data_IF_876042705276
#
_entry.id   IF_876042705276
#
_cell.length_a   1.000
_cell.length_b   1.000
_cell.length_c   1.000
_cell.angle_alpha   90.00
_cell.angle_beta   90.00
_cell.angle_gamma   90.00
#
_symmetry.space_group_name_H-M   'P 1'
#
loop_
_entity.id
_entity.type
_entity.pdbx_description
1 polymer ?
#
# COMPACT_ATOMS: atom_id res chain seq x y z
N UNK A 1 32.88 10.24 -4.81
CA UNK A 1 32.64 8.79 -5.15
C UNK A 1 30.91 9.19 -5.66
N UNK A 2 30.13 8.42 -6.90
CA UNK A 2 28.64 8.80 -7.39
C UNK A 2 28.11 7.73 -6.56
N UNK A 3 27.04 7.51 -6.25
CA UNK A 3 26.06 6.88 -5.89
C UNK A 3 26.07 5.24 -6.67
N UNK A 4 26.52 5.22 -8.29
CA UNK A 4 26.38 4.36 -8.99
C UNK A 4 28.00 3.10 -8.90
N UNK A 5 29.00 4.28 -8.40
CA UNK A 5 30.17 3.91 -8.51
C UNK A 5 30.39 2.87 -7.45
N UNK A 6 29.85 3.27 -5.88
CA UNK A 6 29.68 2.60 -4.57
C UNK A 6 28.69 1.34 -4.72
N UNK A 7 27.36 1.64 -5.57
CA UNK A 7 27.08 0.27 -5.81
C UNK A 7 27.53 -0.54 -6.42
N UNK A 8 28.33 -0.42 -7.26
CA UNK A 8 29.00 -1.37 -8.53
C UNK A 8 30.20 -2.34 -7.66
N UNK A 9 30.89 -0.83 -7.08
CA UNK A 9 32.35 -2.37 -5.83
C UNK A 9 31.60 -2.79 -4.72
N UNK A 10 30.23 -2.70 -5.04
CA UNK A 10 29.51 -3.43 -3.45
C UNK A 10 29.57 -3.16 -1.95
N UNK A 11 30.15 -1.66 -2.27
CA UNK A 11 29.89 -0.97 -0.92
C UNK A 11 29.05 -0.16 -0.36
N UNK A 12 27.89 -0.44 -1.10
CA UNK A 12 26.60 0.58 -0.55
C UNK A 12 26.07 -0.05 1.16
N UNK A 13 26.20 -1.50 1.42
CA UNK A 13 25.63 -2.29 2.78
C UNK A 13 26.63 -1.48 3.63
N UNK A 14 27.90 -1.00 3.61
CA UNK A 14 28.82 -0.56 4.37
C UNK A 14 28.94 1.03 4.70
N UNK A 15 27.64 1.86 3.90
CA UNK A 15 28.21 3.46 4.31
C UNK A 15 27.27 3.35 5.56
N UNK A 16 27.66 4.27 6.77
CA UNK A 16 26.48 4.82 7.79
C UNK A 16 25.38 5.20 6.93
N UNK A 17 24.10 5.67 7.88
CA UNK A 17 22.92 5.73 7.46
C UNK A 17 23.02 7.32 7.04
N UNK A 18 24.18 8.49 7.75
CA UNK A 18 24.31 9.73 7.26
C UNK A 18 24.74 9.63 5.98
N UNK A 19 25.65 9.33 5.73
CA UNK A 19 26.49 8.83 4.18
C UNK A 19 25.56 8.31 3.27
N UNK A 20 24.83 7.32 3.54
CA UNK A 20 24.15 6.92 2.85
C UNK A 20 23.03 7.77 1.84
N UNK A 21 22.58 8.87 3.09
CA UNK A 21 21.28 9.80 3.27
C UNK A 21 21.67 11.12 2.41
N UNK A 22 22.89 11.35 2.39
CA UNK A 22 23.61 12.52 1.74
C UNK A 22 23.52 12.33 0.05
N UNK A 23 24.44 10.86 -0.19
CA UNK A 23 25.13 10.68 -1.64
C UNK A 23 23.29 10.24 -2.15
N UNK A 24 22.36 9.90 -1.72
CA UNK A 24 20.39 10.02 -2.06
C UNK A 24 20.39 11.16 -2.14
N UNK A 25 20.47 12.33 -1.63
CA UNK A 25 20.22 13.53 -1.41
C UNK A 25 20.99 14.29 -2.60
N UNK A 26 22.20 13.67 -3.24
CA UNK A 26 23.00 14.27 -4.19
C UNK A 26 22.63 13.50 -5.52
N UNK A 27 22.28 12.43 -5.56
CA UNK A 27 22.11 11.62 -6.89
C UNK A 27 20.57 11.82 -7.45
N UNK A 28 19.36 12.33 -6.65
CA UNK A 28 18.31 12.48 -6.96
C UNK A 28 17.60 13.23 -6.29
N UNK A 29 17.68 14.84 -6.55
CA UNK A 29 17.87 15.84 -5.52
C UNK A 29 16.77 16.39 -6.55
N UNK A 30 16.79 16.59 -8.10
CA UNK A 30 15.02 16.71 -8.46
C UNK A 30 13.93 15.60 -7.91
N UNK A 31 14.06 14.47 -7.93
CA UNK A 31 12.70 13.65 -7.81
C UNK A 31 12.98 14.33 -5.99
N UNK A 32 13.70 14.47 -5.29
CA UNK A 32 13.33 14.97 -3.70
C UNK A 32 12.50 16.04 -3.95
N UNK A 33 12.65 17.09 -4.39
CA UNK A 33 12.50 18.62 -4.47
C UNK A 33 11.26 18.34 -4.72
N UNK A 34 10.89 17.77 -5.92
CA UNK A 34 9.39 17.67 -6.20
C UNK A 34 8.78 17.05 -5.04
N UNK A 35 9.21 15.44 -4.02
CA UNK A 35 8.45 14.97 -3.24
C UNK A 35 7.95 15.81 -2.21
N UNK A 36 8.60 16.82 -1.78
CA UNK A 36 8.63 17.69 -0.76
C UNK A 36 7.19 18.80 -1.19
N UNK A 37 6.24 18.38 -2.57
CA UNK A 37 5.12 19.40 -2.54
C UNK A 37 4.40 18.55 -2.83
N UNK A 38 4.36 16.52 -2.10
CA UNK A 38 3.05 15.83 -2.23
C UNK A 38 2.44 16.31 -0.90
N UNK A 39 1.13 15.65 -1.55
CA UNK A 39 -0.26 16.03 -0.27
C UNK A 39 0.26 14.55 0.92
N UNK A 40 -0.18 15.01 2.25
CA UNK A 40 -0.06 14.24 3.05
C UNK A 40 -1.45 13.00 2.93
N UNK A 41 -0.99 11.85 3.44
CA UNK A 41 -1.70 10.89 3.72
C UNK A 41 -2.80 10.68 4.34
N UNK A 42 -3.89 9.76 4.19
CA UNK A 42 -4.94 9.53 5.07
C UNK A 42 -4.94 9.66 6.73
N UNK A 43 -3.90 8.69 6.73
CA UNK A 43 -3.31 8.34 8.34
C UNK A 43 -2.95 9.74 9.26
N UNK A 44 -3.06 9.90 9.70
CA UNK A 44 -2.38 11.18 11.08
C UNK A 44 -1.04 10.76 11.27
N UNK A 45 -0.20 12.16 10.96
CA UNK A 45 1.10 11.97 11.11
C UNK A 45 1.28 12.22 12.43
N UNK A 46 2.77 12.48 12.73
CA UNK A 46 3.45 13.23 13.82
C UNK A 46 3.96 14.62 13.66
N UNK A 47 4.07 15.91 14.33
CA UNK A 47 4.55 16.88 13.75
C UNK A 47 6.17 17.17 13.78
N UNK A 48 6.77 16.32 14.48
CA UNK A 48 8.35 15.94 15.21
C UNK A 48 8.52 14.70 14.85
N UNK A 49 8.38 13.89 13.70
CA UNK A 49 8.73 12.33 13.46
C UNK A 49 9.96 11.95 14.10
N UNK A 50 10.98 11.27 14.92
CA UNK A 50 11.56 10.90 15.32
C UNK A 50 12.69 10.06 14.01
N UNK A 51 13.97 10.35 14.74
CA UNK A 51 14.90 10.37 13.38
C UNK A 51 16.02 9.32 13.81
N UNK A 52 16.30 8.36 12.24
CA UNK A 52 18.05 7.33 12.67
C UNK A 52 18.95 7.97 12.69
N UNK A 53 19.13 8.90 12.29
CA UNK A 53 20.64 10.05 12.21
C UNK A 53 21.29 10.59 12.89
N UNK A 54 22.31 11.07 13.10
CA UNK A 54 23.14 11.08 13.79
C UNK A 54 22.44 12.28 14.91
N UNK A 55 22.50 12.87 15.97
CA UNK A 55 21.21 13.54 16.90
C UNK A 55 19.82 13.63 16.15
N UNK A 56 19.20 12.45 16.02
CA UNK A 56 17.64 11.62 16.10
C UNK A 56 17.35 12.90 14.91
N UNK A 57 17.92 13.03 14.33
CA UNK A 57 17.78 13.57 13.07
C UNK A 57 17.43 12.54 11.80
N UNK A 58 16.02 13.01 10.99
CA UNK A 58 15.14 12.74 10.34
C UNK A 58 16.21 12.77 9.23
N UNK A 59 16.28 11.93 7.93
CA UNK A 59 16.71 11.70 6.54
C UNK A 59 16.11 13.02 5.98
N UNK A 60 14.69 13.30 6.03
CA UNK A 60 14.14 14.93 5.90
C UNK A 60 14.86 15.85 6.21
N UNK A 61 14.64 16.57 7.67
CA UNK A 61 15.53 17.65 8.24
C UNK A 61 17.26 17.28 7.90
N UNK A 62 17.73 16.02 7.39
CA UNK A 62 18.89 16.08 6.85
C UNK A 62 19.54 17.15 5.78
N UNK A 63 18.38 16.91 4.69
CA UNK A 63 18.68 17.21 3.60
C UNK A 63 18.03 19.12 3.38
N UNK A 64 17.10 19.17 4.09
CA UNK A 64 15.95 20.49 3.36
C UNK A 64 15.61 20.88 4.97
N UNK A 65 16.90 20.86 5.98
CA UNK A 65 16.17 21.22 7.38
C UNK A 65 15.01 21.71 7.77
N UNK A 66 14.42 20.56 7.36
CA UNK A 66 12.83 20.50 7.49
C UNK A 66 11.95 18.97 7.28
N UNK A 67 11.10 18.55 7.94
CA UNK A 67 10.32 17.44 7.86
C UNK A 67 9.21 17.65 6.94
N UNK A 68 9.56 16.98 5.68
CA UNK A 68 8.42 16.25 4.36
C UNK A 68 8.30 15.59 4.29
N UNK A 69 7.33 14.40 4.76
CA UNK A 69 6.36 13.60 5.29
C UNK A 69 6.96 12.04 4.16
N UNK A 70 7.04 12.43 2.80
CA UNK A 70 6.94 11.62 1.37
C UNK A 70 8.84 11.72 1.03
N UNK A 71 9.52 12.77 1.69
CA UNK A 71 10.72 12.55 1.82
C UNK A 71 11.44 11.38 2.82
N UNK A 72 10.62 11.02 4.09
CA UNK A 72 11.30 11.13 4.61
C UNK A 72 10.97 9.30 4.56
N UNK A 73 9.50 9.37 4.01
CA UNK A 73 8.75 7.66 3.45
C UNK A 73 10.07 7.19 2.50
N UNK A 74 10.58 8.36 1.43
CA UNK A 74 11.32 7.48 -0.09
C UNK A 74 12.53 7.33 0.67
N UNK A 75 13.34 8.37 1.65
CA UNK A 75 14.54 8.16 2.18
C UNK A 75 14.20 6.42 2.97
N UNK A 76 13.39 6.43 3.72
CA UNK A 76 13.13 5.24 4.78
C UNK A 76 13.24 3.74 4.31
N UNK A 77 12.65 3.98 2.78
CA UNK A 77 12.67 2.68 2.06
C UNK A 77 14.24 2.68 1.37
N UNK A 78 14.50 3.56 0.98
CA UNK A 78 15.93 3.26 0.43
C UNK A 78 17.18 3.21 1.62
N UNK A 79 16.56 3.66 2.63
CA UNK A 79 17.67 3.01 4.12
C UNK A 79 17.21 1.25 4.48
N UNK A 80 15.86 1.08 3.93
CA UNK A 80 15.61 -0.24 4.55
C UNK A 80 16.57 -0.98 3.32
N UNK A 81 16.67 -0.94 2.11
CA UNK A 81 17.23 -1.54 1.05
C UNK A 81 18.78 -1.93 1.51
N UNK A 82 19.35 -0.47 2.20
CA UNK A 82 20.46 -0.78 2.47
C UNK A 82 21.05 -1.44 4.10
N UNK A 83 19.52 -1.75 4.78
CA UNK A 83 19.73 -2.42 6.09
C UNK A 83 19.91 -3.98 5.57
N UNK A 84 18.96 -4.11 4.93
CA UNK A 84 18.48 -5.19 4.29
C UNK A 84 19.93 -6.21 3.84
N UNK A 85 20.26 -5.23 2.46
CA UNK A 85 21.33 -6.13 2.02
C UNK A 85 23.18 -5.67 2.82
N UNK A 86 22.69 -5.20 4.07
CA UNK A 86 24.07 -5.10 5.25
C UNK A 86 23.56 -6.10 5.85
N UNK A 87 22.19 -7.00 5.85
CA UNK A 87 21.68 -7.80 6.96
C UNK A 87 21.82 -7.32 8.51
N UNK A 88 20.86 -5.72 8.28
CA UNK A 88 21.47 -4.88 9.82
C UNK A 88 20.14 -5.03 10.25
N UNK A 89 19.60 -6.16 11.02
CA UNK A 89 18.22 -6.75 11.75
C UNK A 89 18.14 -5.14 12.75
N UNK A 90 19.17 -5.21 13.19
CA UNK A 90 18.95 -4.15 14.55
C UNK A 90 18.45 -2.64 14.27
N UNK A 91 19.12 -2.14 12.80
CA UNK A 91 18.59 -0.63 12.28
C UNK A 91 17.21 -0.92 11.72
N UNK A 92 17.09 -2.15 11.09
CA UNK A 92 15.73 -2.20 10.41
C UNK A 92 14.39 -2.38 11.61
N UNK A 93 14.72 -2.76 12.30
CA UNK A 93 13.88 -2.99 13.38
C UNK A 93 13.54 -2.38 14.79
N UNK A 94 14.28 -1.36 15.18
CA UNK A 94 14.94 0.06 15.97
C UNK A 94 14.12 0.47 16.60
N UNK A 95 12.71 0.57 15.55
CA UNK A 95 11.63 1.59 16.24
C UNK A 95 10.34 0.42 16.28
N UNK A 96 10.56 -0.90 16.44
CA UNK A 96 9.86 -1.78 16.05
C UNK A 96 9.58 -2.38 17.73
N UNK A 97 8.03 -2.78 18.35
CA UNK A 97 8.10 -3.09 19.51
C UNK A 97 7.46 -4.54 19.84
N UNK A 98 7.74 -5.59 20.75
CA UNK A 98 6.83 -6.62 21.50
C UNK A 98 5.70 -6.40 22.15
N UNK A 99 4.83 -7.53 22.36
CA UNK A 99 4.55 -8.22 21.16
C UNK A 99 4.78 -7.88 19.37
N UNK A 100 5.23 -8.30 18.64
CA UNK A 100 4.76 -8.17 17.19
C UNK A 100 5.76 -7.67 16.19
N UNK A 101 7.22 -7.60 17.04
CA UNK A 101 8.62 -7.49 16.08
C UNK A 101 8.65 -8.39 15.30
N UNK A 102 9.33 -7.96 14.01
CA UNK A 102 10.07 -8.45 13.33
C UNK A 102 10.89 -9.76 13.48
N UNK A 103 10.40 -11.06 13.28
CA UNK A 103 11.86 -11.74 14.07
C UNK A 103 12.57 -12.26 12.55
N UNK A 104 13.91 -12.66 13.59
CA UNK A 104 15.00 -12.45 12.60
C UNK A 104 15.27 -13.77 11.63
N UNK A 105 14.05 -14.47 11.93
CA UNK A 105 14.63 -15.73 10.65
C UNK A 105 13.53 -15.20 9.51
N UNK A 106 11.81 -14.32 9.98
CA UNK A 106 10.97 -13.33 9.46
C UNK A 106 12.42 -12.31 8.23
N UNK A 107 13.28 -11.39 9.22
CA UNK A 107 14.33 -11.10 8.25
C UNK A 107 15.57 -11.22 7.63
N UNK A 108 15.72 -12.47 7.65
CA UNK A 108 16.99 -13.57 6.95
C UNK A 108 16.33 -13.62 5.80
N UNK A 109 14.78 -14.10 5.70
CA UNK A 109 14.09 -14.73 4.20
C UNK A 109 14.19 -13.42 3.11
N UNK A 110 13.50 -12.34 4.00
CA UNK A 110 13.70 -10.92 2.97
C UNK A 110 15.06 -10.72 2.89
N UNK A 111 16.24 -11.02 3.64
CA UNK A 111 17.41 -10.43 2.91
C UNK A 111 17.71 -11.68 1.38
N UNK A 112 17.50 -12.87 2.07
CA UNK A 112 17.25 -13.72 1.03
C UNK A 112 16.48 -13.46 -0.56
N UNK A 113 15.47 -13.05 -0.39
CA UNK A 113 14.82 -11.90 -1.21
C UNK A 113 14.74 -11.15 -2.18
N UNK A 114 16.04 -10.33 -1.09
CA UNK A 114 16.82 -9.24 -2.24
C UNK A 114 17.81 -9.42 -2.73
N UNK A 115 18.51 -10.20 -2.26
CA UNK A 115 19.50 -10.67 -2.84
C UNK A 115 19.83 -10.98 -4.47
N UNK A 116 18.53 -12.02 -4.24
CA UNK A 116 18.13 -12.68 -5.80
C UNK A 116 18.29 -11.29 -6.85
N UNK A 117 18.09 -10.38 -6.61
CA UNK A 117 17.79 -9.10 -7.45
C UNK A 117 19.08 -8.54 -7.44
N UNK A 118 20.13 -8.20 -8.86
CA UNK A 118 21.56 -7.81 -9.16
C UNK A 118 21.56 -6.41 -9.31
N UNK A 119 20.97 -5.81 -9.61
CA UNK A 119 20.83 -4.45 -10.40
C UNK A 119 20.15 -3.34 -9.42
N UNK A 120 21.13 -3.24 -8.29
CA UNK A 120 20.74 -2.32 -6.97
C UNK A 120 20.39 -1.08 -7.55
N UNK A 121 21.26 -0.39 -8.31
CA UNK A 121 21.27 0.94 -8.68
C UNK A 121 19.95 0.94 -9.72
N UNK A 122 19.39 0.52 -10.74
CA UNK A 122 18.06 0.18 -11.24
C UNK A 122 16.97 0.05 -10.17
N UNK A 123 16.79 -0.92 -8.74
CA UNK A 123 16.13 -0.68 -8.13
C UNK A 123 15.70 0.36 -7.19
N UNK A 124 16.66 1.17 -6.61
CA UNK A 124 16.63 2.39 -6.06
C UNK A 124 16.09 2.95 -7.13
N UNK A 125 16.14 3.50 -8.25
CA UNK A 125 15.79 4.55 -9.48
C UNK A 125 14.05 4.04 -9.53
N UNK A 126 13.72 2.94 -9.28
CA UNK A 126 12.74 2.27 -9.19
C UNK A 126 11.82 3.10 -8.17
N UNK A 127 12.38 2.88 -6.84
CA UNK A 127 11.65 3.55 -5.63
C UNK A 127 11.76 4.69 -5.45
N UNK A 128 12.75 5.75 -5.57
CA UNK A 128 12.87 6.93 -5.97
C UNK A 128 11.52 7.91 -6.73
N UNK A 129 11.31 6.79 -7.98
CA UNK A 129 10.28 6.85 -8.74
C UNK A 129 8.73 7.09 -8.57
N UNK A 130 8.98 6.07 -7.71
CA UNK A 130 7.17 5.32 -7.34
C UNK A 130 6.46 6.10 -6.62
N UNK A 131 7.44 7.39 -5.74
CA UNK A 131 6.69 8.11 -4.90
C UNK A 131 5.89 9.48 -5.57
N UNK A 132 6.78 9.88 -7.06
CA UNK A 132 6.52 11.62 -7.24
C UNK A 132 4.96 11.01 -8.08
N UNK A 133 3.94 10.24 -8.04
CA UNK A 133 2.95 10.15 -8.63
C UNK A 133 1.93 11.06 -7.73
N UNK A 134 2.86 11.35 -6.46
CA UNK A 134 1.95 12.06 -5.46
C UNK A 134 2.35 13.88 -5.51
N UNK A 135 3.27 13.72 -6.93
CA UNK A 135 3.17 15.28 -6.89
C UNK A 135 2.49 15.84 -7.69
N UNK A 136 1.50 16.97 -7.28
CA UNK A 136 0.65 17.94 -8.10
C UNK A 136 1.30 18.59 -9.10
N UNK A 137 2.31 19.32 -9.21
CA UNK A 137 2.98 19.58 -10.34
C UNK A 137 3.16 18.98 -11.26
N UNK A 138 3.90 17.26 -11.08
CA UNK A 138 4.01 16.89 -12.41
C UNK A 138 2.44 16.66 -13.12
N UNK A 139 1.42 16.30 -12.67
CA UNK A 139 -0.09 16.24 -13.26
C UNK A 139 0.09 17.55 -13.73
N UNK A 140 0.07 18.71 -13.60
CA UNK A 140 -0.33 19.96 -14.30
C UNK A 140 0.63 20.14 -15.53
N UNK A 141 1.56 19.30 -15.20
CA UNK A 141 3.20 19.42 -16.53
C UNK A 141 2.91 18.18 -17.66
N UNK A 142 2.29 17.09 -17.28
CA UNK A 142 2.09 16.16 -18.43
C UNK A 142 0.40 16.59 -18.60
N UNK A 143 -0.63 17.73 -18.20
CA UNK A 143 -1.83 17.96 -18.81
C UNK A 143 -1.48 18.76 -19.90
N UNK A 144 0.03 19.64 -19.56
CA UNK A 144 0.11 20.80 -20.27
C UNK A 144 0.94 19.80 -21.77
N UNK A 145 1.78 18.95 -22.08
CA UNK A 145 2.23 18.70 -22.49
C UNK A 145 1.37 17.61 -23.54
N UNK A 146 0.02 16.90 -23.25
CA UNK A 146 -0.88 16.52 -23.77
C UNK A 146 -1.70 17.50 -24.54
N UNK A 147 -1.39 18.76 -24.60
CA UNK A 147 -2.35 19.79 -25.11
C UNK A 147 -2.35 19.62 -26.85
N UNK A 148 -2.33 18.56 -27.50
CA UNK A 148 -2.56 18.34 -28.66
C UNK A 148 -4.45 18.63 -28.60
N UNK A 149 -5.42 18.27 -29.62
CA UNK A 149 -6.84 18.96 -29.74
C UNK A 149 -7.33 17.51 -29.47
N UNK A 150 -7.33 16.77 -28.31
CA UNK A 150 -7.36 14.86 -27.93
C UNK A 150 -7.71 15.15 -26.43
N UNK A 151 -9.25 14.78 -25.94
CA UNK A 151 -9.46 14.67 -24.43
C UNK A 151 -8.73 14.63 -22.96
N UNK A 152 -9.21 15.92 -22.66
CA UNK A 152 -9.68 15.68 -20.83
C UNK A 152 -9.55 14.58 -20.29
N UNK A 153 -9.08 13.36 -20.41
CA UNK A 153 -9.48 12.23 -19.52
C UNK A 153 -8.53 12.62 -18.26
N UNK A 154 -9.41 13.08 -17.04
CA UNK A 154 -9.41 13.17 -15.66
C UNK A 154 -8.29 11.84 -15.48
N UNK A 155 -7.31 11.48 -15.51
CA UNK A 155 -6.08 10.29 -14.83
C UNK A 155 -6.68 10.44 -13.43
N UNK A 156 -7.38 9.60 -13.10
CA UNK A 156 -8.05 9.18 -11.56
C UNK A 156 -7.46 8.82 -10.63
N UNK A 157 -6.13 7.68 -11.21
CA UNK A 157 -5.31 7.38 -10.15
C UNK A 157 -3.84 7.88 -10.23
N UNK A 158 -3.09 7.99 -9.26
CA UNK A 158 -1.61 8.36 -9.09
C UNK A 158 -0.38 7.34 -10.18
N UNK A 159 -0.68 6.29 -9.91
CA UNK A 159 -0.11 5.11 -10.64
C UNK A 159 -0.10 5.25 -12.09
N UNK A 160 -1.43 5.37 -12.79
CA UNK A 160 -1.56 5.79 -14.47
C UNK A 160 -1.06 6.83 -14.79
N UNK A 161 -1.23 8.07 -13.62
CA UNK A 161 -0.65 9.62 -13.75
C UNK A 161 0.96 9.45 -13.91
N UNK A 162 1.89 8.64 -13.34
CA UNK A 162 2.98 8.71 -13.02
C UNK A 162 3.75 7.72 -14.19
N UNK A 163 3.62 6.69 -14.29
CA UNK A 163 3.16 5.87 -15.83
C UNK A 163 3.44 6.21 -17.28
N UNK A 164 2.60 7.30 -17.42
CA UNK A 164 2.87 7.97 -18.49
C UNK A 164 3.38 9.48 -18.18
N UNK A 165 3.61 9.71 -16.98
CA UNK A 165 5.12 10.54 -17.22
C UNK A 165 6.28 10.16 -17.06
N UNK A 166 6.67 8.94 -17.38
CA UNK A 166 7.73 8.35 -16.99
C UNK A 166 7.36 7.64 -18.36
N UNK A 167 6.93 6.99 -18.92
CA UNK A 167 6.48 7.44 -21.01
C UNK A 167 6.79 8.29 -21.86
N UNK A 168 6.29 9.61 -21.26
CA UNK A 168 7.12 11.07 -21.88
C UNK A 168 7.82 11.50 -21.53
N UNK A 169 9.20 10.66 -21.01
CA UNK A 169 10.39 11.39 -20.42
C UNK A 169 10.79 12.36 -19.60
N UNK A 170 9.48 12.46 -18.68
CA UNK A 170 9.46 13.67 -17.54
C UNK A 170 10.24 13.56 -16.24
N UNK A 171 10.69 12.03 -15.88
CA UNK A 171 11.25 11.71 -14.79
C UNK A 171 13.01 11.59 -14.82
N UNK A 172 13.69 12.45 -14.43
CA UNK A 172 15.03 12.44 -15.15
C UNK A 172 15.41 11.29 -14.37
N UNK A 173 15.67 10.55 -13.16
CA UNK A 173 16.04 9.43 -12.85
C UNK A 173 16.17 8.72 -14.26
N UNK A 174 15.53 8.61 -14.53
CA UNK A 174 15.10 6.88 -15.55
C UNK A 174 16.49 7.11 -16.66
N UNK A 175 16.71 8.28 -16.84
CA UNK A 175 17.82 8.19 -17.87
C UNK A 175 19.29 8.03 -17.30
N UNK A 176 19.49 7.92 -15.68
CA UNK A 176 20.34 7.36 -15.40
C UNK A 176 21.02 5.83 -15.35
N UNK A 177 19.61 5.18 -15.80
CA UNK A 177 19.73 3.52 -16.00
C UNK A 177 20.04 3.15 -17.24
N UNK A 178 20.56 1.81 -17.51
CA UNK A 178 20.49 1.07 -18.73
C UNK A 178 18.87 1.18 -19.19
N UNK A 179 19.19 0.85 -20.83
CA UNK A 179 17.55 0.60 -21.38
C UNK A 179 16.93 -0.43 -20.76
N UNK A 180 17.77 -1.29 -20.27
CA UNK A 180 17.05 -2.47 -20.23
C UNK A 180 16.44 -2.52 -18.83
N UNK A 181 16.82 -2.00 -17.71
CA UNK A 181 16.62 -1.18 -16.50
C UNK A 181 15.46 -0.47 -16.48
N UNK A 182 15.05 0.60 -17.50
CA UNK A 182 14.49 1.57 -17.51
C UNK A 182 13.28 0.67 -18.33
N UNK A 183 13.08 -0.50 -19.25
CA UNK A 183 12.19 -1.00 -19.41
C UNK A 183 11.37 -2.28 -18.45
N UNK A 184 12.37 -2.25 -17.33
CA UNK A 184 11.93 -3.16 -16.07
C UNK A 184 11.15 -2.30 -15.19
N UNK A 185 11.59 -1.41 -15.14
CA UNK A 185 10.66 0.02 -14.01
C UNK A 185 9.24 0.24 -15.14
N UNK A 186 9.35 1.20 -16.08
CA UNK A 186 8.02 1.14 -16.72
C UNK A 186 6.84 0.03 -16.42
N UNK A 187 7.60 -1.62 -16.36
CA UNK A 187 7.10 -2.56 -16.52
C UNK A 187 6.27 -2.91 -15.05
N UNK A 188 7.27 -2.33 -13.88
CA UNK A 188 6.78 -2.21 -12.62
C UNK A 188 5.82 -1.18 -12.63
N UNK A 189 5.91 0.00 -12.91
CA UNK A 189 4.84 1.03 -12.72
C UNK A 189 3.73 0.45 -13.65
N UNK A 190 4.08 -0.28 -15.14
CA UNK A 190 2.31 -0.96 -15.22
C UNK A 190 1.48 -1.75 -14.46
N UNK A 191 2.07 -2.40 -13.65
CA UNK A 191 1.87 -3.53 -13.15
C UNK A 191 1.21 -2.72 -11.92
N UNK A 192 1.89 -1.49 -11.12
CA UNK A 192 0.84 -0.48 -10.33
C UNK A 192 -0.56 -0.49 -10.85
N UNK A 193 -0.14 0.62 -11.67
CA UNK A 193 -1.52 0.70 -12.61
C UNK A 193 -2.53 -0.25 -11.79
N UNK A 194 -2.59 -1.51 -12.73
CA UNK A 194 -3.53 -1.99 -12.51
C UNK A 194 -3.96 -2.71 -11.69
N UNK A 195 -2.76 -3.10 -10.77
CA UNK A 195 -2.55 -4.42 -9.32
C UNK A 195 -1.73 -3.38 -8.29
N UNK A 196 -2.18 -2.43 -7.45
CA UNK A 196 -1.68 -2.48 -5.92
C UNK A 196 -1.49 -3.70 -4.91
N UNK A 197 -0.25 -3.78 -4.86
CA UNK A 197 -0.29 -5.47 -3.74
C UNK A 197 -0.78 -5.49 -3.02
N UNK A 198 -0.30 -3.84 -1.99
CA UNK A 198 -0.86 -3.09 -0.66
C UNK A 198 -2.17 -3.20 -0.38
N UNK A 199 -3.19 -2.88 -1.34
CA UNK A 199 -4.80 -3.06 -1.47
C UNK A 199 -5.09 -4.69 -1.25
N UNK A 200 -4.27 -5.55 -2.47
CA UNK A 200 -4.43 -6.81 -2.32
C UNK A 200 -4.13 -7.71 -1.05
N UNK A 201 -3.45 -6.99 0.04
CA UNK A 201 -2.33 -7.83 1.22
C UNK A 201 -4.00 -7.48 2.19
N UNK A 202 -4.04 -5.98 1.79
CA UNK A 202 -5.54 -5.11 2.86
C UNK A 202 -6.73 -5.78 2.80
N UNK A 203 -7.11 -6.39 1.70
CA UNK A 203 -8.43 -6.82 1.13
C UNK A 203 -9.43 -5.78 0.26
N UNK A 204 -8.64 -5.15 0.09
CA UNK A 204 -9.26 -3.84 -0.29
C UNK A 204 -9.38 -3.75 -1.75
N UNK A 205 -8.33 -4.60 -2.74
CA UNK A 205 -8.37 -4.77 -4.03
C UNK A 205 -9.60 -5.46 -4.40
N UNK A 206 -9.69 -5.98 -5.88
CA UNK A 206 -10.92 -7.20 -6.54
C UNK A 206 -9.88 -8.10 -6.83
N UNK A 207 -10.47 -9.19 -7.76
CA UNK A 207 -9.60 -9.68 -8.75
C UNK A 207 -9.40 -9.79 -10.06
N UNK A 208 -10.30 -8.74 -10.36
CA UNK A 208 -10.01 -8.68 -12.03
C UNK A 208 -8.41 -7.96 -11.82
N UNK A 209 -7.97 -6.67 -11.04
CA UNK A 209 -7.02 -6.65 -10.96
C UNK A 209 -5.74 -7.32 -11.21
N UNK A 210 -5.82 -8.58 -11.26
CA UNK A 210 -4.59 -9.45 -10.69
C UNK A 210 -5.08 -9.74 -12.68
N UNK A 211 -5.61 -9.50 -13.39
CA UNK A 211 -5.23 -10.20 -14.50
C UNK A 211 -4.05 -9.67 -15.38
N UNK A 212 -3.47 -8.32 -15.15
CA UNK A 212 -1.94 -7.83 -15.90
C UNK A 212 -1.45 -8.53 -15.54
N UNK A 213 -1.34 -9.56 -14.36
CA UNK A 213 -0.42 -10.75 -14.09
C UNK A 213 -0.02 -12.30 -15.26
N UNK A 214 -1.61 -11.70 -15.79
CA UNK A 214 -1.11 -12.91 -16.66
C UNK A 214 -0.70 -12.30 -18.18
N UNK A 215 -0.94 -11.25 -18.27
CA UNK A 215 -0.41 -10.78 -19.55
C UNK A 215 1.33 -10.13 -19.42
N UNK A 216 2.08 -10.39 -18.39
CA UNK A 216 3.64 -10.10 -18.46
C UNK A 216 4.15 -10.95 -19.01
N UNK A 217 4.98 -10.75 -20.46
CA UNK A 217 5.94 -11.59 -20.74
C UNK A 217 7.26 -11.66 -20.52
N UNK A 218 7.46 -10.39 -19.78
CA UNK A 218 9.10 -10.07 -19.40
C UNK A 218 10.17 -11.19 -18.81
N UNK A 219 9.12 -12.56 -18.47
CA UNK A 219 10.32 -12.99 -17.69
C UNK A 219 10.79 -12.65 -16.66
N UNK A 220 9.60 -12.74 -15.86
CA UNK A 220 9.61 -11.79 -14.36
C UNK A 220 10.11 -10.70 -13.64
N UNK A 221 10.84 -10.24 -14.31
CA UNK A 221 11.63 -8.69 -14.31
C UNK A 221 10.45 -7.82 -13.21
N UNK A 222 9.86 -6.92 -13.80
CA UNK A 222 8.83 -6.35 -13.96
C UNK A 222 8.35 -6.72 -12.38
N UNK A 223 7.59 -7.42 -12.51
CA UNK A 223 6.77 -8.72 -11.43
C UNK A 223 7.70 -8.31 -10.10
N UNK A 224 9.07 -9.36 -10.41
CA UNK A 224 10.30 -8.84 -9.07
C UNK A 224 10.15 -7.72 -8.83
N UNK A 225 10.49 -6.71 -9.75
CA UNK A 225 10.90 -5.26 -8.99
C UNK A 225 9.53 -4.70 -8.24
N UNK A 226 8.52 -4.99 -8.90
CA UNK A 226 7.59 -4.52 -8.18
C UNK A 226 6.92 -4.63 -7.04
N UNK A 227 7.39 -6.09 -6.55
CA UNK A 227 7.10 -6.68 -4.91
C UNK A 227 8.31 -6.46 -4.53
N UNK A 228 9.84 -6.08 -4.40
CA UNK A 228 10.65 -5.22 -4.03
C UNK A 228 10.35 -3.86 -3.55
N UNK A 229 9.70 -2.75 -4.51
CA UNK A 229 8.73 -1.67 -4.66
C UNK A 229 8.48 -1.51 -3.63
N UNK A 230 7.52 -2.32 -3.42
CA UNK A 230 5.94 -2.31 -2.31
C UNK A 230 6.86 -2.81 -1.35
N UNK A 231 7.34 -3.60 -0.69
CA UNK A 231 7.75 -4.21 0.43
C UNK A 231 9.04 -2.94 1.16
N UNK A 232 9.40 -2.33 0.20
CA UNK A 232 10.24 -0.98 0.13
C UNK A 232 9.78 0.03 0.96
N UNK A 233 8.53 0.29 -0.07
CA UNK A 233 7.49 1.25 0.65
C UNK A 233 6.54 1.26 1.71
N UNK A 234 6.26 -0.49 2.00
CA UNK A 234 5.87 -0.73 3.34
C UNK A 234 6.82 -0.53 4.28
N UNK A 235 7.54 -0.92 4.31
CA UNK A 235 9.14 -0.82 5.51
C UNK A 235 8.73 0.78 5.96
N UNK A 236 8.85 1.74 5.17
CA UNK A 236 9.07 3.23 4.88
C UNK A 236 8.04 4.15 5.30
N UNK A 237 6.16 3.43 4.75
CA UNK A 237 5.22 4.23 5.20
C UNK A 237 4.88 4.80 6.51
N UNK A 238 5.59 4.71 7.67
CA UNK A 238 5.72 5.40 8.93
C UNK A 238 6.97 6.02 9.20
N UNK A 239 7.59 6.44 8.36
CA UNK A 239 8.46 7.39 8.44
C UNK A 239 8.09 8.86 8.87
N UNK A 240 6.75 9.20 8.43
CA UNK A 240 6.43 10.11 8.30
C UNK A 240 6.24 10.83 10.18
N UNK A 241 5.92 9.45 11.08
CA UNK A 241 5.56 9.59 12.29
C UNK A 241 6.86 9.00 12.86
N UNK A 242 7.73 8.21 12.44
CA UNK A 242 9.28 7.48 13.15
C UNK A 242 9.81 7.14 11.96
N UNK A 243 10.66 7.83 11.65
CA UNK A 243 11.78 7.34 11.07
C UNK A 243 13.13 6.64 11.42
N UNK A 244 12.76 6.04 12.57
CA UNK A 244 14.22 5.38 13.39
C UNK A 244 14.19 3.90 12.74
N UNK A 245 13.57 3.59 11.69
CA UNK A 245 13.31 2.29 11.41
C UNK A 245 12.49 1.95 10.41
N UNK A 246 11.84 0.64 10.33
CA UNK A 246 11.07 -0.05 9.63
C UNK A 246 9.88 0.01 10.54
N UNK A 247 8.89 0.71 11.20
CA UNK A 247 7.97 0.82 11.79
C UNK A 247 6.70 -0.34 11.59
N UNK A 248 6.68 -0.07 10.27
CA UNK A 248 5.33 -0.58 9.93
C UNK A 248 5.35 -2.24 9.70
N UNK A 249 6.54 -2.56 9.03
CA UNK A 249 7.41 -4.14 8.52
C UNK A 249 7.29 -4.85 9.52
N UNK A 250 5.92 -5.09 10.66
CA UNK A 250 5.48 -6.11 11.66
C UNK A 250 5.98 -6.78 11.63
N UNK A 251 5.75 -8.67 12.25
CA UNK A 251 5.83 -9.98 11.81
C UNK A 251 4.74 -10.28 10.88
N UNK A 252 3.46 -9.81 11.60
CA UNK A 252 2.01 -9.91 10.95
C UNK A 252 2.45 -9.32 9.09
N UNK A 253 2.54 -8.19 9.44
CA UNK A 253 2.78 -7.33 8.01
C UNK A 253 4.03 -8.29 7.05
N UNK A 254 4.89 -8.27 7.62
CA UNK A 254 5.69 -9.16 6.55
C UNK A 254 5.13 -10.51 5.97
N UNK A 255 4.72 -11.31 7.08
CA UNK A 255 3.85 -12.57 6.76
C UNK A 255 2.51 -12.46 5.41
N UNK A 256 1.88 -11.28 5.68
CA UNK A 256 0.99 -11.15 4.74
C UNK A 256 1.76 -10.75 3.11
N UNK A 257 2.17 -10.05 3.08
CA UNK A 257 2.98 -9.18 2.05
C UNK A 257 3.58 -10.58 1.12
N UNK A 258 4.64 -11.31 2.31
CA UNK A 258 5.24 -12.66 1.35
C UNK A 258 4.25 -13.34 1.08
N UNK A 259 3.44 -13.85 1.54
CA UNK A 259 2.17 -15.08 1.38
C UNK A 259 2.08 -14.27 0.34
N UNK A 260 1.26 -12.84 0.01
CA UNK A 260 0.37 -12.52 -1.20
C UNK A 260 1.65 -12.35 -2.43
N UNK A 261 2.94 -12.14 -2.39
CA UNK A 261 3.76 -12.45 -3.36
C UNK A 261 4.19 -13.90 -4.09
N UNK A 262 4.36 -14.94 -2.95
CA UNK A 262 4.12 -15.87 -3.52
C UNK A 262 2.87 -16.11 -4.05
N UNK A 263 1.76 -16.13 -3.62
CA UNK A 263 0.43 -16.48 -4.43
C UNK A 263 0.37 -15.36 -5.79
N UNK A 264 1.08 -14.27 -6.06
CA UNK A 264 0.91 -13.80 -7.50
C UNK A 264 2.24 -13.96 -8.24
N UNK A 265 3.19 -14.75 -7.91
CA UNK A 265 4.60 -15.42 -8.69
C UNK A 265 3.29 -16.70 -8.98
N UNK A 266 2.83 -17.23 -8.60
CA UNK A 266 2.17 -18.59 -8.80
C UNK A 266 0.84 -17.96 -10.23
N UNK A 267 0.26 -17.36 -9.65
CA UNK A 267 -0.18 -17.06 -11.13
C UNK A 267 0.06 -16.52 -11.72
N UNK A 268 1.44 -15.50 -12.03
CA UNK A 268 2.49 -15.32 -13.25
C UNK A 268 2.75 -16.20 -13.71
N UNK A 269 3.06 -17.83 -12.93
CA UNK A 269 4.11 -18.97 -13.21
C UNK A 269 2.51 -19.98 -13.68
N UNK A 270 1.13 -19.47 -13.74
CA UNK A 270 0.05 -19.85 -14.39
C UNK A 270 -0.22 -21.33 -13.71
N UNK A 271 0.39 -21.63 -12.54
CA UNK A 271 0.14 -22.69 -11.52
C UNK A 271 -1.02 -22.38 -10.67
N UNK A 272 -1.87 -21.01 -10.34
CA UNK A 272 -2.99 -21.27 -9.94
C UNK A 272 -3.73 -20.76 -11.17
N UNK A 273 -4.99 -21.56 -11.47
CA UNK A 273 -5.87 -21.54 -12.16
C UNK A 273 -6.48 -20.42 -12.82
N UNK A 274 -6.90 -19.06 -12.00
CA UNK A 274 -7.74 -18.03 -11.75
C UNK A 274 -6.97 -16.82 -10.87
N UNK A 275 -7.66 -15.63 -11.26
CA UNK A 275 -7.33 -14.73 -10.42
C UNK A 275 -8.07 -14.48 -9.38
N UNK A 276 -9.48 -14.93 -9.39
CA UNK A 276 -10.16 -15.17 -8.11
C UNK A 276 -9.57 -16.03 -6.93
N UNK A 277 -9.08 -17.33 -7.76
CA UNK A 277 -7.97 -18.14 -7.14
C UNK A 277 -6.89 -17.92 -6.28
N UNK A 278 -6.69 -16.91 -6.74
CA UNK A 278 -4.97 -16.16 -6.13
C UNK A 278 -5.38 -15.69 -4.80
N UNK A 279 -6.54 -14.54 -5.43
CA UNK A 279 -7.03 -13.74 -4.45
C UNK A 279 -7.40 -14.24 -3.44
N UNK A 280 -8.25 -15.72 -3.46
CA UNK A 280 -8.56 -16.41 -1.96
C UNK A 280 -7.52 -17.59 -1.45
N UNK A 281 -6.70 -17.36 -1.65
CA UNK A 281 -5.19 -17.69 -1.66
C UNK A 281 -4.47 -17.08 -0.58
N UNK A 282 -4.89 -15.65 -0.82
CA UNK A 282 -4.64 -14.34 0.09
C UNK A 282 -5.26 -14.67 1.57
N UNK A 283 -6.72 -14.37 0.81
CA UNK A 283 -7.50 -14.04 2.58
C UNK A 283 -7.11 -15.88 2.71
N UNK A 284 -7.23 -17.16 2.47
CA UNK A 284 -7.49 -18.52 3.26
C UNK A 284 -5.59 -18.39 4.18
N UNK A 285 -5.12 -17.48 3.84
CA UNK A 285 -3.78 -17.58 4.46
C UNK A 285 -4.17 -16.51 6.05
N UNK A 286 -4.78 -15.36 5.58
CA UNK A 286 -5.42 -14.60 6.95
C UNK A 286 -6.13 -15.45 7.67
N UNK A 287 -7.46 -16.12 7.18
CA UNK A 287 -7.87 -17.19 7.90
C UNK A 287 -7.47 -18.54 8.88
N UNK A 288 -6.44 -18.82 7.98
CA UNK A 288 -5.32 -20.03 8.90
C UNK A 288 -4.37 -19.33 9.91
N UNK A 289 -4.25 -18.15 9.49
CA UNK A 289 -3.28 -16.93 10.66
C UNK A 289 -3.79 -16.81 11.96
N UNK A 290 -5.25 -16.71 11.53
CA UNK A 290 -6.11 -16.18 13.03
C UNK A 290 -6.56 -17.63 13.45
N UNK A 291 -6.98 -18.24 12.74
CA UNK A 291 -7.13 -19.58 13.34
C UNK A 291 -5.80 -20.40 14.50
N UNK A 292 -5.00 -20.37 14.22
CA UNK A 292 -4.05 -20.56 15.02
C UNK A 292 -3.47 -19.29 16.03
N UNK A 293 -3.85 -18.50 16.02
CA UNK A 293 -4.17 -17.53 17.26
C UNK A 293 -5.96 -18.15 18.25
N UNK A 294 -6.16 -18.85 17.66
CA UNK A 294 -7.73 -19.24 18.33
C UNK A 294 -8.93 -18.52 18.16
N UNK A 295 -9.27 -18.41 16.69
CA UNK A 295 -10.37 -17.57 16.23
C UNK A 295 -10.63 -18.89 15.51
N UNK A 296 -12.18 -18.96 14.81
CA UNK A 296 -12.60 -19.73 14.19
C UNK A 296 -12.10 -19.69 12.76
N UNK A 297 -11.76 -20.98 11.72
CA UNK A 297 -11.38 -21.00 10.51
C UNK A 297 -12.62 -20.56 9.87
N UNK A 298 -12.06 -19.46 9.06
CA UNK A 298 -13.05 -18.99 8.20
C UNK A 298 -12.69 -19.45 6.69
N UNK A 299 -13.71 -19.50 5.86
CA UNK A 299 -13.79 -19.93 4.40
C UNK A 299 -14.26 -19.48 3.45
N UNK A 300 -13.32 -19.13 2.44
CA UNK A 300 -13.23 -18.34 1.37
C UNK A 300 -14.28 -18.70 -0.02
N UNK A 301 -14.94 -19.82 0.58
CA UNK A 301 -16.16 -20.55 -0.88
C UNK A 301 -17.47 -20.31 0.11
N UNK A 302 -17.46 -19.56 1.65
CA UNK A 302 -18.57 -18.96 2.08
C UNK A 302 -18.76 -17.52 1.69
N UNK A 303 -19.50 -16.73 1.10
CA UNK A 303 -19.83 -15.56 0.54
C UNK A 303 -19.38 -14.12 1.63
N UNK A 304 -20.26 -14.55 3.12
CA UNK A 304 -19.98 -13.87 4.21
C UNK A 304 -19.30 -13.82 4.81
N UNK A 305 -18.15 -15.39 4.99
CA UNK A 305 -17.08 -15.67 5.59
C UNK A 305 -15.99 -14.92 4.91
N UNK A 306 -16.42 -15.32 3.01
CA UNK A 306 -14.96 -13.97 2.61
C UNK A 306 -15.13 -12.77 2.52
N UNK A 307 -16.40 -12.28 2.51
CA UNK A 307 -16.60 -11.04 2.69
C UNK A 307 -15.79 -10.57 4.21
N UNK A 308 -16.24 -11.02 5.30
CA UNK A 308 -15.69 -10.80 6.64
C UNK A 308 -13.93 -10.94 6.41
N UNK A 309 -13.64 -11.66 5.51
CA UNK A 309 -12.35 -12.36 5.71
C UNK A 309 -11.79 -10.73 5.00
N UNK A 310 -12.33 -10.39 3.86
CA UNK A 310 -11.63 -8.58 3.02
C UNK A 310 -11.78 -7.72 4.17
N UNK A 311 -12.92 -7.90 4.93
CA UNK A 311 -13.17 -6.60 6.35
C UNK A 311 -12.48 -7.02 6.95
N UNK A 312 -11.69 -7.74 7.81
CA UNK A 312 -10.44 -8.62 8.36
C UNK A 312 -8.94 -8.21 8.29
N UNK A 313 -8.36 -8.46 6.64
CA UNK A 313 -7.94 -7.71 5.89
C UNK A 313 -8.10 -5.92 6.06
N UNK A 314 -9.21 -5.57 5.70
CA UNK A 314 -9.18 -4.33 5.41
C UNK A 314 -8.28 -3.27 7.38
N UNK A 315 -9.68 -4.24 8.14
CA UNK A 315 -9.14 -3.86 9.72
C UNK A 315 -7.99 -4.01 10.35
N UNK A 316 -7.06 -4.72 9.08
CA UNK A 316 -5.40 -4.90 9.92
C UNK A 316 -5.82 -5.64 11.11
N UNK A 317 -7.05 -7.08 10.84
CA UNK A 317 -7.23 -7.80 11.88
C UNK A 317 -6.17 -9.06 12.00
N UNK A 318 -5.37 -9.32 13.45
CA UNK A 318 -4.33 -10.28 13.60
C UNK A 318 -4.24 -11.07 15.11
N UNK A 319 -5.77 -11.11 15.81
CA UNK A 319 -5.58 -11.80 16.71
C UNK A 319 -7.48 -12.15 17.24
N UNK A 320 -7.79 -12.76 18.48
CA UNK A 320 -8.78 -13.34 18.71
C UNK A 320 -9.53 -12.19 18.77
N UNK A 321 -9.04 -11.07 19.56
CA UNK A 321 -10.20 -9.75 20.34
C UNK A 321 -10.61 -8.88 19.25
N UNK A 322 -9.85 -8.61 18.39
CA UNK A 322 -9.99 -7.77 17.37
C UNK A 322 -11.25 -8.60 16.01
N UNK A 323 -10.71 -9.65 15.82
CA UNK A 323 -11.86 -10.34 15.11
C UNK A 323 -12.96 -10.63 15.54
N UNK A 324 -12.82 -10.48 16.86
CA UNK A 324 -14.64 -10.96 17.69
C UNK A 324 -15.03 -9.47 17.45
N UNK A 325 -14.63 -8.31 17.95
CA UNK A 325 -15.10 -6.74 17.32
C UNK A 325 -15.58 -6.76 16.09
N UNK A 326 -14.59 -7.00 15.28
CA UNK A 326 -15.03 -6.67 13.64
C UNK A 326 -16.30 -7.87 13.16
N UNK A 327 -16.41 -8.97 14.18
CA UNK A 327 -17.61 -9.95 13.18
C UNK A 327 -19.07 -9.32 14.50
N UNK A 328 -18.51 -9.17 15.47
CA UNK A 328 -19.83 -8.20 16.05
C UNK A 328 -20.22 -7.22 15.96
N UNK A 329 -19.51 -6.68 15.15
CA UNK A 329 -19.98 -5.74 13.88
C UNK A 329 -20.34 -5.57 12.75
N UNK A 330 -20.18 -6.56 12.57
CA UNK A 330 -20.52 -6.96 11.08
C UNK A 330 -21.76 -7.53 11.49
N UNK A 331 -22.00 -8.37 12.65
CA UNK A 331 -23.61 -9.53 12.55
C UNK A 331 -24.59 -8.60 13.02
N UNK A 332 -24.05 -6.96 13.75
CA UNK A 332 -25.29 -5.60 13.99
C UNK A 332 -25.73 -5.10 12.57
N UNK A 333 -25.18 -5.32 11.76
CA UNK A 333 -25.87 -4.78 10.29
C UNK A 333 -27.23 -6.03 9.90
N UNK A 334 -28.05 -5.02 9.42
CA UNK A 334 -29.61 -5.28 9.63
C UNK A 334 -29.46 -6.45 8.12
N UNK A 335 -30.31 -7.18 7.79
CA UNK A 335 -29.96 -8.15 6.77
C UNK A 335 -30.20 -7.16 5.53
N UNK A 336 -30.71 -6.43 5.08
CA UNK A 336 -30.29 -5.83 3.62
C UNK A 336 -28.97 -5.13 3.50
N UNK A 337 -28.37 -4.28 4.70
CA UNK A 337 -26.96 -3.86 4.64
C UNK A 337 -26.00 -4.95 4.68
N UNK A 338 -26.20 -5.58 5.53
CA UNK A 338 -25.36 -7.23 5.09
C UNK A 338 -24.97 -7.85 3.97
N UNK A 339 -26.46 -8.25 3.30
CA UNK A 339 -26.57 -8.43 2.24
C UNK A 339 -25.91 -7.64 0.85
N UNK A 340 -26.27 -6.61 0.88
CA UNK A 340 -25.37 -5.56 0.02
C UNK A 340 -23.94 -5.62 -0.21
N UNK A 341 -23.69 -5.27 1.41
CA UNK A 341 -21.99 -5.55 1.65
C UNK A 341 -21.27 -6.94 1.04
N UNK A 342 -22.10 -7.67 1.37
CA UNK A 342 -21.83 -9.49 1.25
C UNK A 342 -22.16 -9.52 -0.55
N UNK A 343 -22.53 -8.47 -0.98
CA UNK A 343 -22.91 -9.43 -2.60
C UNK A 343 -21.50 -8.11 -3.40
N UNK A 344 -21.43 -6.73 -2.65
CA UNK A 344 -20.21 -5.89 -3.35
C UNK A 344 -19.18 -6.63 -3.15
N UNK A 345 -18.18 -7.02 -1.80
CA UNK A 345 -17.23 -7.69 -1.58
C UNK A 345 -16.87 -9.06 -1.93
N UNK A 346 -17.72 -9.41 -2.84
CA UNK A 346 -18.18 -10.71 -3.88
C UNK A 346 -17.75 -10.63 -5.07
N UNK A 347 -18.00 -9.35 -5.29
CA UNK A 347 -18.19 -9.20 -7.11
C UNK A 347 -16.36 -9.52 -7.60
N UNK A 348 -15.94 -10.17 -8.39
CA UNK A 348 -14.69 -10.21 -8.77
C UNK A 348 -14.02 -9.04 -9.75
N UNK A 349 -15.25 -8.32 -10.36
CA UNK A 349 -14.92 -7.35 -11.58
C UNK A 349 -14.40 -7.79 -12.92
N UNK A 350 -14.47 -9.43 -13.07
CA UNK A 350 -14.52 -10.31 -14.30
C UNK A 350 -15.90 -10.34 -15.09
N UNK A 351 -16.40 -11.56 -15.53
CA UNK A 351 -17.30 -11.86 -15.74
C UNK A 351 -18.32 -11.44 -14.87
N UNK A 352 -18.64 -11.52 -14.18
CA UNK A 352 -19.44 -11.15 -12.78
C UNK A 352 -20.28 -9.67 -12.87
N UNK A 353 -19.84 -8.75 -13.47
CA UNK A 353 -19.97 -7.37 -13.64
C UNK A 353 -19.01 -6.52 -13.01
N UNK A 354 -19.19 -5.38 -12.63
CA UNK A 354 -18.72 -3.91 -11.86
C UNK A 354 -18.06 -4.22 -10.48
N UNK A 355 -16.89 -4.25 -10.17
CA UNK A 355 -16.19 -4.40 -9.18
C UNK A 355 -15.61 -2.95 -8.21
N UNK A 356 -16.25 -2.52 -7.23
CA UNK A 356 -16.03 -1.39 -6.83
C UNK A 356 -14.43 -1.52 -5.56
N UNK A 357 -13.57 -0.60 -5.75
CA UNK A 357 -12.69 -0.75 -4.97
C UNK A 357 -12.69 0.46 -4.21
N UNK A 358 -13.05 0.25 -2.84
CA UNK A 358 -13.60 1.83 -1.71
C UNK A 358 -12.02 1.83 -1.13
N UNK A 359 -11.31 2.62 -1.87
CA UNK A 359 -9.49 3.27 -2.03
C UNK A 359 -9.53 3.92 -0.59
N UNK A 360 -8.59 4.14 -0.24
CA UNK A 360 -8.50 4.00 1.76
C UNK A 360 -9.33 3.98 2.52
N UNK A 361 -10.17 2.62 2.32
CA UNK A 361 -10.60 2.09 3.51
C UNK A 361 -9.96 1.49 4.85
N UNK A 362 -9.00 0.73 4.63
CA UNK A 362 -7.95 0.54 5.27
C UNK A 362 -7.41 1.39 6.13
N UNK A 363 -7.09 2.50 5.69
CA UNK A 363 -6.24 3.75 6.45
C UNK A 363 -7.38 4.53 7.25
N UNK A 364 -9.19 4.95 6.78
CA UNK A 364 -10.15 4.98 7.48
C UNK A 364 -10.48 4.26 8.62
N UNK A 365 -10.51 3.33 8.18
CA UNK A 365 -10.81 2.14 9.45
C UNK A 365 -9.60 2.19 10.89
N UNK A 366 -8.31 2.24 10.33
CA UNK A 366 -7.93 2.65 11.32
C UNK A 366 -7.84 3.94 12.12
N UNK A 367 -8.18 5.29 11.47
CA UNK A 367 -8.88 6.32 12.49
C UNK A 367 -10.40 6.01 13.10
N UNK A 368 -11.09 5.06 12.23
CA UNK A 368 -12.28 4.89 13.26
C UNK A 368 -11.90 4.21 14.37
N UNK A 369 -11.18 3.41 14.77
CA UNK A 369 -10.45 2.47 15.94
C UNK A 369 -9.43 3.73 16.35
N UNK A 370 -9.05 4.67 15.84
CA UNK A 370 -7.84 4.91 17.03
C UNK A 370 -8.62 6.56 17.89
N UNK A 371 -9.89 6.64 17.19
CA UNK A 371 -11.01 7.61 17.40
C UNK A 371 -12.11 6.61 18.46
N UNK A 372 -11.87 5.55 18.66
CA UNK A 372 -12.53 4.92 19.42
C UNK A 372 -11.85 3.91 20.51
N UNK A 373 -10.35 4.15 20.23
CA UNK A 373 -9.46 3.08 21.45
C UNK A 373 -9.90 3.43 22.96
N UNK A 374 -10.13 4.35 23.25
CA UNK A 374 -10.18 4.54 24.68
C UNK A 374 -11.73 4.29 25.37
N UNK A 375 -12.64 4.07 24.26
CA UNK A 375 -14.17 3.88 24.51
C UNK A 375 -14.48 2.08 24.96
N UNK A 376 -15.56 1.98 25.81
CA UNK A 376 -15.82 0.74 25.75
C UNK A 376 -15.98 -0.26 24.41
N UNK A 377 -15.85 -1.67 24.61
CA UNK A 377 -16.49 -2.50 23.71
C UNK A 377 -17.24 -2.36 22.58
N UNK A 378 -18.38 -1.95 23.50
CA UNK A 378 -19.71 -1.52 22.62
C UNK A 378 -19.83 -0.19 21.39
N UNK A 379 -19.07 0.38 21.92
CA UNK A 379 -19.00 2.27 21.17
C UNK A 379 -17.60 1.75 20.33
N UNK A 380 -16.52 0.34 20.41
CA UNK A 380 -15.94 0.27 19.28
C UNK A 380 -16.96 -0.78 18.02
N UNK A 381 -17.75 -1.55 18.49
CA UNK A 381 -18.78 -1.97 17.77
C UNK A 381 -19.48 -1.52 17.31
N UNK A 382 -20.18 -0.29 17.28
CA UNK A 382 -21.09 0.81 16.95
C UNK A 382 -19.80 1.78 15.56
N UNK A 383 -19.04 2.40 16.10
CA UNK A 383 -18.14 2.87 15.04
C UNK A 383 -17.85 1.71 13.60
N UNK A 384 -17.68 0.68 13.93
CA UNK A 384 -17.14 -0.71 13.04
C UNK A 384 -18.32 -0.24 12.62
N UNK A 385 -19.81 -1.01 12.71
CA UNK A 385 -20.90 -1.24 12.26
C UNK A 385 -21.08 -0.04 11.43
N UNK A 386 -21.13 1.16 11.96
CA UNK A 386 -21.46 2.48 11.34
C UNK A 386 -20.54 2.48 9.84
N UNK A 387 -19.37 2.20 9.84
CA UNK A 387 -17.94 2.23 8.64
C UNK A 387 -18.49 1.24 8.08
N UNK A 388 -19.12 0.34 8.07
CA UNK A 388 -19.48 -1.04 7.65
C UNK A 388 -20.88 -1.03 6.71
N UNK A 389 -21.51 0.27 7.23
CA UNK A 389 -22.81 0.46 6.32
C UNK A 389 -22.15 1.70 5.18
N UNK A 390 -21.39 2.61 5.29
CA UNK A 390 -21.18 3.62 4.80
C UNK A 390 -20.48 2.29 4.03
N UNK A 391 -19.76 1.51 4.26
CA UNK A 391 -18.62 0.65 2.69
C UNK A 391 -19.88 0.09 2.40
N UNK A 392 -21.17 -0.11 2.26
CA UNK A 392 -21.98 -1.09 1.69
C UNK A 392 -22.34 0.07 1.02
N UNK A 393 -22.87 1.46 1.40
CA UNK A 393 -23.34 2.33 -0.06
C UNK A 393 -22.56 2.72 -0.72
N UNK A 394 -21.27 2.54 -0.10
CA UNK A 394 -20.40 3.32 -0.81
C UNK A 394 -19.87 2.19 -1.99
N UNK A 395 -20.35 0.74 -1.81
CA UNK A 395 -19.71 -0.04 -3.09
C UNK A 395 -21.06 -0.36 -3.53
N UNK A 396 -22.45 0.42 -3.29
CA UNK A 396 -23.79 0.01 -4.42
C UNK A 396 -23.45 0.65 -5.53
N UNK A 397 -23.84 -0.22 -6.47
CA UNK A 397 -23.84 -0.01 -7.98
C UNK A 397 -24.64 -1.05 -8.37
N UNK A 398 -25.50 -0.22 -8.91
CA UNK A 398 -26.33 -1.45 -10.03
C UNK A 398 -25.35 -1.98 -11.42
N UNK A 399 -25.23 -2.80 -11.25
CA UNK A 399 -24.73 -3.90 -12.01
C UNK A 399 -25.45 -4.15 -13.81
N UNK A 400 -24.73 -3.36 -14.71
CA UNK A 400 -25.31 -3.61 -16.01
C UNK A 400 -24.39 -5.14 -16.43
N UNK A 401 -24.82 -6.32 -16.25
CA UNK A 401 -24.15 -7.82 -16.55
C UNK A 401 -23.92 -7.33 -18.08
N UNK A 402 -21.96 -7.82 -18.02
CA UNK A 402 -21.63 -8.60 -19.06
C UNK A 402 -20.22 -6.85 -19.41
N UNK A 403 -20.16 -6.19 -18.58
CA UNK A 403 -19.19 -5.30 -18.68
C UNK A 403 -17.82 -5.34 -17.29
N UNK A 404 -16.94 -6.03 -17.70
CA UNK A 404 -15.95 -6.59 -16.76
C UNK A 404 -14.95 -5.19 -16.14
N UNK A 405 -15.66 -4.79 -15.81
CA UNK A 405 -14.44 -3.20 -15.10
C UNK A 405 -14.27 -3.40 -13.62
N UNK A 406 -13.21 -2.99 -13.65
CA UNK A 406 -12.92 -2.13 -11.50
C UNK A 406 -13.19 -1.00 -11.83
N UNK A 407 -13.76 -0.09 -11.01
CA UNK A 407 -14.25 1.65 -10.25
C UNK A 407 -13.30 1.48 -8.70
N UNK A 408 -12.25 2.43 -9.35
CA UNK A 408 -12.06 2.92 -7.92
C UNK A 408 -12.72 4.34 -7.16
N UNK A 409 -13.19 3.90 -5.91
CA UNK A 409 -13.55 5.14 -5.50
C UNK A 409 -13.07 5.43 -4.37
N UNK A 410 -12.22 6.31 -4.40
CA UNK A 410 -11.36 7.62 -3.12
C UNK A 410 -12.30 7.61 -2.22
N UNK A 411 -11.97 7.43 -1.08
CA UNK A 411 -12.79 7.99 -0.07
C UNK A 411 -12.09 8.77 1.60
N UNK A 412 -10.94 9.46 0.62
CA UNK A 412 -10.40 10.85 0.97
C UNK A 412 -11.73 11.63 1.44
N UNK A 413 -12.53 12.13 0.88
CA UNK A 413 -13.54 13.21 1.43
C UNK A 413 -14.00 13.09 2.60
N UNK A 414 -14.34 11.64 2.65
CA UNK A 414 -14.76 11.20 4.36
C UNK A 414 -13.92 11.59 5.81
N UNK A 415 -12.74 11.62 5.92
CA UNK A 415 -11.86 11.54 6.38
C UNK A 415 -12.23 12.79 7.23
N UNK A 416 -12.43 14.20 7.32
CA UNK A 416 -12.88 14.79 8.24
C UNK A 416 -13.90 14.53 9.14
N UNK A 417 -14.53 14.11 8.44
CA UNK A 417 -16.27 13.37 9.38
C UNK A 417 -15.77 12.43 10.45
N UNK A 418 -14.73 11.41 10.13
CA UNK A 418 -14.28 10.59 10.88
C UNK A 418 -13.15 11.00 11.87
N UNK A 419 -12.31 11.88 11.39
CA UNK A 419 -11.70 12.23 12.68
C UNK A 419 -12.23 13.22 13.31
N UNK A 420 -13.63 14.07 13.57
CA UNK A 420 -14.24 15.36 13.46
C UNK A 420 -14.96 14.17 15.05
N UNK A 421 -14.86 15.38 16.61
CA UNK A 421 -15.31 15.30 16.99
C UNK A 421 -17.44 14.63 17.08
N UNK A 422 -17.98 14.62 15.66
CA UNK A 422 -19.12 14.51 15.84
C UNK A 422 -19.45 13.11 15.40
N UNK A 423 -18.30 12.54 14.30
CA UNK A 423 -18.23 10.84 14.88
C UNK A 423 -17.57 10.16 15.98
N UNK A 424 -16.90 11.01 16.90
CA UNK A 424 -16.61 10.53 18.21
C UNK A 424 -17.62 10.33 18.99
N UNK A 425 -18.98 11.50 18.94
CA UNK A 425 -19.99 11.37 19.73
C UNK A 425 -21.22 10.65 19.00
N UNK A 426 -21.15 10.36 18.04
CA UNK A 426 -22.22 10.00 17.27
C UNK A 426 -21.91 9.36 15.44
N UNK A 427 -21.39 8.36 15.69
CA UNK A 427 -20.92 7.21 14.42
C UNK A 427 -21.37 7.19 13.21
N UNK A 428 -23.10 7.47 13.38
CA UNK A 428 -23.82 7.35 12.99
C UNK A 428 -23.83 8.83 11.71
N UNK A 429 -23.60 9.99 11.85
CA UNK A 429 -23.07 10.71 11.05
C UNK A 429 -22.55 10.11 9.69
N UNK A 430 -21.97 9.10 9.81
CA UNK A 430 -21.82 8.21 8.66
C UNK A 430 -22.94 7.56 7.37
N UNK A 431 -23.83 7.80 8.39
CA UNK A 431 -24.61 7.42 6.99
C UNK A 431 -25.51 8.30 6.98
N UNK A 432 -25.25 9.39 7.19
CA UNK A 432 -25.45 10.58 5.99
C UNK A 432 -24.84 11.53 5.27
N UNK A 433 -23.41 11.04 5.43
CA UNK A 433 -22.48 11.73 4.38
C UNK A 433 -23.05 11.35 2.59
N UNK A 434 -23.20 12.65 2.26
CA UNK A 434 -23.22 12.54 0.81
C UNK A 434 -22.06 12.14 -0.32
N UNK A 435 -22.53 10.81 -1.05
CA UNK A 435 -21.44 10.43 -2.00
C UNK A 435 -21.39 11.26 -2.77
N UNK A 436 -19.90 11.28 -3.72
CA UNK A 436 -19.03 12.23 -4.71
C UNK A 436 -20.01 11.63 -5.53
N UNK A 437 -20.47 10.27 -5.70
CA UNK A 437 -20.69 9.70 -7.05
C UNK A 437 -22.64 9.22 -6.51
N UNK A 438 -22.84 9.38 -5.99
CA UNK A 438 -24.16 9.32 -5.94
C UNK A 438 -25.16 10.12 -6.50
N UNK A 439 -25.77 10.11 -7.60
CA UNK A 439 -27.15 11.18 -8.09
C UNK A 439 -28.57 11.13 -7.61
#
# INVERSE_FOLDING_TARGET
>A
MTLQAIIAQGNFPSLSDTEAVNLFGSAFRSELERLRNAEPTVESGTEKPAGSLKNGETPSRRLFQTDYAEVNRTLVNILALKWILAEDYASFTACQRDPGKLSEDSFRRLCEFFKSYKDIYTLLVAVVTDDLGKDPQLANELEKTRNGPTTTVKMVNHSEFLYEAAKAGMIPALESVPVSGRETILRSMEIEVYLNISQLVQGENVPASLSILRNIQDGKNGFHMRAMVTILDVAGAAAHSNARGCLVMTESVYQGYMTAIEALEKLVLREIPSERACYDQVLSKRARNLHLKGYDLLSTNNAEERALLRIFCMGRVDNKQSANLFNKAFAKLSTTENSSLVNALNVDGLEDGIAILPYYAPGLIAEVLRGAQKKEEPAIIEALSAFMRFLARVMEYESETGDPRVIERDLSFVQDVIKSNGFKNDPYVLDNVQLPWSQ
#
